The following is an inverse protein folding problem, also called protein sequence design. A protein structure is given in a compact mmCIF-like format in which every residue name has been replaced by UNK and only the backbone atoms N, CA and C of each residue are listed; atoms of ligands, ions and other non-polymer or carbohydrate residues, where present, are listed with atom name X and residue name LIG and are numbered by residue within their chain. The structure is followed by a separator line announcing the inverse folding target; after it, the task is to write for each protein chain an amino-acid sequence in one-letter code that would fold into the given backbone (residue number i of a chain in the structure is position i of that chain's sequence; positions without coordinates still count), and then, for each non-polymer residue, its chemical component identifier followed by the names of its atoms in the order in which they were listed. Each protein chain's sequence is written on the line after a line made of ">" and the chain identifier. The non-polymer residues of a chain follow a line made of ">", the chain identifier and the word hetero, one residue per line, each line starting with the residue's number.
data_IF_331070080166
#
_entry.id   IF_331070080166
#
_cell.length_a   1.000
_cell.length_b   1.000
_cell.length_c   1.000
_cell.angle_alpha   90.00
_cell.angle_beta   90.00
_cell.angle_gamma   90.00
#
_symmetry.space_group_name_H-M   'P 1'
#
loop_
_entity.id
_entity.type
_entity.pdbx_description
1 polymer ?
#
# COMPACT_ATOMS: atom_id res chain seq x y z
N UNK A 1 -9.82 -10.64 -13.56
CA UNK A 1 -10.00 -10.91 -12.01
C UNK A 1 -11.11 -9.92 -11.63
N UNK A 2 -12.23 -10.09 -11.19
CA UNK A 2 -13.37 -9.06 -10.27
C UNK A 2 -12.06 -8.68 -9.03
N UNK A 3 -11.95 -7.15 -9.20
CA UNK A 3 -11.36 -6.85 -7.88
C UNK A 3 -12.94 -6.57 -7.13
N UNK A 4 -13.43 -7.04 -5.65
CA UNK A 4 -13.95 -7.06 -5.58
C UNK A 4 -14.51 -5.56 -4.55
N UNK A 5 -15.71 -5.14 -4.17
CA UNK A 5 -15.95 -4.04 -3.65
C UNK A 5 -14.88 -3.18 -2.18
N UNK A 6 -14.35 -4.16 -1.73
CA UNK A 6 -13.52 -4.01 -0.42
C UNK A 6 -11.87 -3.45 -0.93
N UNK A 7 -11.90 -3.96 -2.17
CA UNK A 7 -10.41 -2.61 -2.62
C UNK A 7 -10.67 -1.69 -3.14
N UNK A 8 -11.76 -1.00 -3.83
CA UNK A 8 -12.35 0.00 -3.79
C UNK A 8 -12.83 1.04 -3.39
N UNK A 9 -13.07 0.14 -2.17
CA UNK A 9 -13.73 1.06 -0.85
C UNK A 9 -12.42 1.60 -0.05
N UNK A 10 -11.63 0.51 0.26
CA UNK A 10 -10.10 1.22 0.33
C UNK A 10 -9.34 2.59 -0.33
N UNK A 11 -9.95 1.99 -2.12
CA UNK A 11 -9.16 3.06 -2.75
C UNK A 11 -9.84 4.45 -2.86
N UNK A 12 -11.23 4.53 -2.31
CA UNK A 12 -12.23 5.49 -1.68
C UNK A 12 -11.41 6.35 -0.75
N UNK A 13 -11.38 5.08 0.23
CA UNK A 13 -11.21 5.80 1.45
C UNK A 13 -9.77 6.80 1.24
N UNK A 14 -8.81 6.35 0.53
CA UNK A 14 -7.31 6.62 0.27
C UNK A 14 -7.40 8.02 -0.58
N UNK A 15 -8.29 8.17 -1.40
CA UNK A 15 -8.63 9.21 -2.11
C UNK A 15 -9.59 10.13 -1.24
N UNK A 16 -10.30 10.31 -0.77
CA UNK A 16 -11.10 10.95 0.19
C UNK A 16 -9.93 11.74 1.35
N UNK A 17 -9.16 10.81 1.73
CA UNK A 17 -8.09 11.51 2.64
C UNK A 17 -6.89 12.26 2.00
N UNK A 18 -6.81 12.15 0.52
CA UNK A 18 -5.38 12.47 -0.30
C UNK A 18 -6.91 13.91 -0.96
N UNK A 19 -8.02 14.47 -0.73
CA UNK A 19 -8.68 15.32 -1.19
C UNK A 19 -8.61 16.53 -0.71
N UNK A 20 -7.78 16.89 0.34
CA UNK A 20 -7.33 17.70 0.80
C UNK A 20 -8.73 17.97 1.75
N UNK A 21 -9.50 17.38 1.97
CA UNK A 21 -10.10 17.60 3.34
C UNK A 21 -9.47 17.62 4.98
N UNK A 22 -10.09 18.54 5.72
CA UNK A 22 -9.26 19.08 6.92
C UNK A 22 -9.64 17.85 7.67
N UNK A 23 -8.97 17.68 8.56
CA UNK A 23 -9.12 16.89 9.72
C UNK A 23 -9.57 15.42 9.34
N UNK A 24 -8.89 14.90 8.62
CA UNK A 24 -9.09 13.65 7.76
C UNK A 24 -8.21 13.01 8.10
N UNK A 25 -8.08 11.23 8.76
CA UNK A 25 -7.20 10.76 8.82
C UNK A 25 -7.54 9.33 8.34
N UNK A 26 -6.17 8.73 8.30
CA UNK A 26 -7.09 6.93 7.42
C UNK A 26 -5.87 5.66 8.19
N UNK A 27 -6.35 5.05 8.79
CA UNK A 27 -5.68 3.72 9.61
C UNK A 27 -5.98 2.76 8.46
N UNK A 28 -4.84 2.12 8.06
CA UNK A 28 -4.77 1.01 7.47
C UNK A 28 -4.79 -0.34 8.22
N UNK A 29 -5.05 -1.10 7.95
CA UNK A 29 -5.48 -2.09 8.96
C UNK A 29 -5.29 -3.36 8.03
N UNK A 30 -4.11 -3.55 6.87
CA UNK A 30 -4.56 -5.29 6.17
C UNK A 30 -3.18 -5.71 6.60
N UNK A 31 -3.25 -5.66 7.89
CA UNK A 31 -1.84 -6.52 8.37
C UNK A 31 -2.91 -7.02 9.95
N UNK A 32 -4.25 -6.45 9.74
CA UNK A 32 -4.44 -6.12 11.33
C UNK A 32 -6.45 -7.28 11.42
N UNK A 33 -6.64 -7.38 10.10
CA UNK A 33 -7.63 -7.93 9.29
C UNK A 33 -8.08 -9.66 9.43
N UNK A 34 -9.38 -10.14 9.07
CA UNK A 34 -9.50 -11.39 9.36
C UNK A 34 -9.87 -12.21 8.16
N UNK A 35 -9.50 -12.73 7.40
CA UNK A 35 -9.55 -13.73 5.88
C UNK A 35 -11.35 -14.31 6.16
N UNK A 36 -11.58 -14.58 7.45
CA UNK A 36 -13.08 -15.27 7.86
C UNK A 36 -14.19 -14.36 8.37
N UNK A 37 -13.76 -12.92 8.81
CA UNK A 37 -14.49 -12.14 9.64
C UNK A 37 -14.45 -10.77 9.11
N UNK A 38 -15.15 -10.03 8.64
CA UNK A 38 -15.41 -8.66 8.69
C UNK A 38 -15.09 -7.46 9.59
N UNK A 39 -15.38 -8.40 10.45
CA UNK A 39 -15.47 -8.06 12.20
C UNK A 39 -14.22 -8.24 12.86
N UNK A 40 -13.02 -8.12 12.71
CA UNK A 40 -11.27 -8.49 13.17
C UNK A 40 -11.66 -8.35 15.15
N UNK A 41 -11.56 -8.81 15.68
CA UNK A 41 -11.81 -8.74 16.76
C UNK A 41 -10.71 -7.84 17.61
N UNK A 42 -9.62 -8.21 17.38
CA UNK A 42 -8.23 -6.80 17.73
C UNK A 42 -8.61 -5.31 17.28
N UNK A 43 -9.32 -4.64 18.11
CA UNK A 43 -9.94 -3.06 17.50
C UNK A 43 -8.76 -2.04 17.94
N UNK A 44 -7.68 -2.71 18.86
CA UNK A 44 -6.88 -1.83 19.03
C UNK A 44 -6.11 -1.74 18.36
N UNK A 45 -5.20 -2.06 17.55
CA UNK A 45 -4.54 -1.90 16.54
C UNK A 45 -5.42 -0.13 15.50
N UNK A 46 -6.30 -0.38 15.34
CA UNK A 46 -7.60 0.62 14.68
C UNK A 46 -7.19 1.49 15.66
N UNK A 47 -7.49 1.32 16.92
CA UNK A 47 -7.76 2.96 17.86
C UNK A 47 -6.64 3.21 17.88
N UNK A 48 -5.64 2.84 18.05
CA UNK A 48 -3.64 3.14 18.17
C UNK A 48 -3.73 3.80 16.98
N UNK A 49 -3.96 3.35 15.51
CA UNK A 49 -3.60 4.38 14.66
C UNK A 49 -4.37 5.15 14.00
N UNK A 50 -5.67 5.43 14.42
CA UNK A 50 -6.51 6.36 14.35
C UNK A 50 -6.35 7.59 15.59
N UNK A 51 -5.56 7.06 17.00
CA UNK A 51 -4.94 7.91 17.76
C UNK A 51 -4.00 8.45 17.25
N UNK A 52 -3.02 8.03 16.71
CA UNK A 52 -1.64 8.17 16.01
C UNK A 52 -2.11 9.45 15.43
N UNK A 53 -2.84 9.58 14.46
CA UNK A 53 -3.26 10.60 13.49
C UNK A 53 -3.41 11.71 14.06
N UNK A 54 -4.58 11.52 15.50
CA UNK A 54 -5.39 12.76 16.07
C UNK A 54 -3.94 13.66 16.79
N UNK A 55 -2.98 12.42 17.78
CA UNK A 55 -2.08 12.92 18.27
C UNK A 55 -0.81 13.73 17.37
N UNK A 56 -0.63 13.23 16.03
CA UNK A 56 0.63 13.93 15.10
C UNK A 56 -0.39 15.39 14.50
N UNK A 57 -1.67 15.27 13.90
CA UNK A 57 -2.06 16.02 13.03
C UNK A 57 -3.14 17.52 14.45
N UNK A 58 -3.36 16.67 15.36
CA UNK A 58 -4.37 18.06 15.63
C UNK A 58 -3.66 18.40 16.96
N UNK A 59 -2.66 17.70 17.49
CA UNK A 59 -2.00 17.76 19.19
C UNK A 59 -0.43 18.18 18.44
N UNK A 60 0.17 17.93 17.34
CA UNK A 60 1.40 18.53 17.22
C UNK A 60 2.00 17.31 17.62
N UNK A 61 2.59 16.38 17.89
CA UNK A 61 3.20 15.15 18.78
C UNK A 61 3.91 14.88 17.23
N UNK A 62 4.92 14.35 17.75
CA UNK A 62 6.29 13.72 16.79
C UNK A 62 5.81 12.17 17.12
N UNK A 63 4.42 11.77 16.42
CA UNK A 63 4.38 10.36 16.17
C UNK A 63 4.33 10.28 14.76
N UNK A 64 5.07 9.21 14.17
CA UNK A 64 4.22 7.85 13.34
C UNK A 64 3.37 8.36 13.01
N UNK A 65 2.22 8.32 12.15
CA UNK A 65 0.51 7.96 11.78
C UNK A 65 0.18 7.62 10.69
N UNK A 66 0.80 7.59 9.58
CA UNK A 66 0.61 6.87 8.28
C UNK A 66 1.82 5.59 7.92
N UNK A 67 1.48 5.04 7.31
CA UNK A 67 2.39 3.89 6.93
C UNK A 67 2.75 4.16 5.20
N UNK A 68 3.56 3.47 4.32
CA UNK A 68 3.51 3.68 3.33
C UNK A 68 2.48 4.51 2.17
N UNK A 69 2.83 5.51 1.38
CA UNK A 69 1.43 5.59 0.27
C UNK A 69 2.48 6.32 -1.34
N UNK A 70 1.78 4.91 -1.66
CA UNK A 70 2.71 4.93 -3.32
C UNK A 70 2.14 6.56 -4.14
N UNK A 71 3.58 7.07 -4.62
CA UNK A 71 3.65 8.41 -4.85
C UNK A 71 3.47 8.51 -6.34
N UNK A 72 4.74 8.03 -6.94
CA UNK A 72 5.00 7.92 -8.65
C UNK A 72 5.48 6.67 -8.79
N UNK A 73 5.47 6.09 -10.02
CA UNK A 73 6.09 5.12 -10.54
C UNK A 73 6.83 5.14 -12.14
N UNK A 74 7.84 4.68 -12.22
CA UNK A 74 8.91 4.82 -13.29
C UNK A 74 8.88 3.56 -13.91
N UNK A 75 9.05 3.33 -15.48
CA UNK A 75 9.01 2.57 -16.15
C UNK A 75 10.58 2.36 -16.62
N UNK A 76 11.26 1.33 -16.33
CA UNK A 76 12.98 0.89 -16.46
C UNK A 76 13.18 -0.68 -17.21
N UNK A 77 12.81 -0.34 -18.65
CA UNK A 77 13.05 -1.50 -19.34
C UNK A 77 11.94 -2.86 -18.86
N UNK A 78 12.07 -3.35 -18.60
CA UNK A 78 10.69 -4.52 -18.03
C UNK A 78 10.30 -4.82 -16.62
N UNK A 79 10.55 -3.97 -16.36
CA UNK A 79 10.39 -3.49 -14.02
C UNK A 79 9.80 -1.77 -14.20
N UNK A 80 9.42 -2.21 -13.08
CA UNK A 80 8.35 -0.64 -12.66
C UNK A 80 9.26 -0.11 -11.31
N UNK A 81 9.99 0.85 -10.90
CA UNK A 81 10.12 1.17 -10.02
C UNK A 81 9.08 2.37 -9.05
N UNK A 82 8.58 1.96 -8.25
CA UNK A 82 7.63 2.53 -7.48
C UNK A 82 7.93 3.24 -5.98
N UNK A 83 7.73 4.81 -5.75
CA UNK A 83 8.43 5.64 -4.94
C UNK A 83 7.27 5.84 -4.21
N UNK A 84 7.53 6.37 -2.91
CA UNK A 84 6.05 6.68 -1.58
C UNK A 84 6.95 7.63 -1.30
N UNK A 85 5.85 7.87 -0.48
CA UNK A 85 5.48 9.01 0.74
C UNK A 85 5.98 8.73 2.07
N UNK A 86 5.57 8.80 2.68
CA UNK A 86 5.25 8.69 4.59
C UNK A 86 6.55 7.35 4.98
N UNK A 87 7.02 7.04 4.10
CA UNK A 87 8.01 5.93 4.58
C UNK A 87 8.91 6.09 5.81
N UNK A 88 9.03 7.15 6.48
CA UNK A 88 9.97 7.41 7.45
C UNK A 88 11.44 7.54 7.15
N UNK A 89 11.97 6.77 8.18
CA UNK A 89 13.55 6.12 8.25
C UNK A 89 13.55 5.19 6.82
N UNK A 90 12.47 4.51 6.03
CA UNK A 90 12.56 2.92 5.05
C UNK A 90 11.40 2.65 5.40
N UNK A 91 11.51 2.19 4.04
CA UNK A 91 10.28 1.02 3.75
C UNK A 91 11.01 -0.65 4.14
N UNK A 92 10.61 -1.52 4.55
CA UNK A 92 10.41 -2.85 5.34
C UNK A 92 9.26 -3.60 4.71
N UNK A 93 10.05 -5.32 4.45
CA UNK A 93 9.07 -6.21 4.35
C UNK A 93 9.25 -6.92 5.98
N UNK A 94 9.86 -6.09 7.06
CA UNK A 94 10.41 -7.76 8.37
C UNK A 94 10.81 -8.85 7.64
N UNK A 95 11.58 -8.83 6.62
CA UNK A 95 11.95 -10.09 6.18
C UNK A 95 11.40 -11.29 5.73
N UNK A 96 10.39 -10.70 5.06
CA UNK A 96 8.85 -12.13 4.46
C UNK A 96 9.14 -11.61 2.94
N UNK A 97 8.81 -12.54 2.11
CA UNK A 97 8.52 -11.92 1.27
C UNK A 97 7.16 -10.91 0.97
N UNK A 98 8.09 -10.21 -0.65
CA UNK A 98 7.39 -8.83 -0.57
C UNK A 98 6.04 -9.46 -1.58
N UNK A 99 5.31 -9.60 -1.28
CA UNK A 99 3.95 -9.96 -2.20
C UNK A 99 2.54 -9.34 -1.98
N UNK A 100 1.68 -9.84 -2.97
CA UNK A 100 0.68 -8.80 -3.28
C UNK A 100 0.57 -7.80 -4.31
N UNK A 101 1.55 -7.79 -4.60
CA UNK A 101 1.84 -7.34 -6.31
C UNK A 101 1.37 -7.85 -7.52
N UNK A 102 1.27 -7.06 -8.40
CA UNK A 102 0.45 -7.62 -9.68
C UNK A 102 0.88 -6.25 -10.50
N UNK A 103 1.29 -6.96 -11.94
CA UNK A 103 1.72 -5.84 -12.80
C UNK A 103 1.27 -6.40 -14.28
N UNK A 104 1.00 -5.19 -15.23
CA UNK A 104 0.35 -5.83 -16.38
C UNK A 104 1.24 -4.84 -17.64
N UNK A 105 1.03 -5.42 -18.47
CA UNK A 105 1.36 -4.95 -20.01
C UNK A 105 0.63 -3.86 -20.50
N UNK A 106 0.75 -3.58 -22.02
CA UNK A 106 -0.06 -2.81 -22.25
C UNK A 106 -1.72 -3.50 -22.97
N UNK A 107 -1.85 -4.97 -23.04
CA UNK A 107 -2.64 -5.98 -22.76
C UNK A 107 -3.97 -5.70 -21.71
N UNK A 108 -3.24 -5.12 -20.61
CA UNK A 108 -4.08 -4.87 -19.32
C UNK A 108 -4.43 -6.42 -18.46
N UNK A 109 -3.40 -7.12 -18.79
CA UNK A 109 -4.12 -8.77 -18.14
C UNK A 109 -2.60 -8.03 -16.93
N UNK A 110 -3.37 -8.61 -15.79
CA UNK A 110 -2.69 -8.69 -14.24
C UNK A 110 -2.24 -9.36 -14.27
N UNK A 111 -0.71 -9.77 -13.89
CA UNK A 111 0.08 -11.47 -13.52
C UNK A 111 0.43 -11.17 -12.48
N UNK A 112 0.74 -12.10 -11.29
CA UNK A 112 1.27 -11.77 -10.13
C UNK A 112 2.90 -11.29 -10.50
N UNK A 113 3.27 -10.19 -10.00
CA UNK A 113 4.92 -10.07 -9.80
C UNK A 113 5.97 -10.10 -8.77
N UNK A 114 6.96 -10.28 -8.95
CA UNK A 114 7.72 -10.31 -7.98
C UNK A 114 7.93 -9.04 -8.02
N UNK A 115 8.35 -8.62 -6.73
CA UNK A 115 8.24 -7.33 -5.51
C UNK A 115 9.93 -7.42 -4.48
N UNK A 116 10.76 -6.44 -4.72
CA UNK A 116 11.94 -6.45 -3.63
C UNK A 116 11.98 -5.07 -3.35
N UNK A 117 12.63 -4.40 -2.51
CA UNK A 117 12.78 -3.41 -1.91
C UNK A 117 14.02 -3.13 -2.65
N UNK A 118 14.18 -1.54 -3.38
CA UNK A 118 15.25 -0.91 -4.14
C UNK A 118 15.92 -0.58 -3.48
N UNK A 119 17.57 0.00 -3.57
CA UNK A 119 18.51 0.62 -2.97
C UNK A 119 18.16 1.51 -1.86
N UNK A 120 18.43 1.48 -0.65
CA UNK A 120 18.49 1.99 0.64
C UNK A 120 16.72 2.07 1.38
N UNK A 121 16.42 0.89 0.61
CA UNK A 121 15.01 0.98 1.25
C UNK A 121 13.77 2.28 0.93
N UNK A 122 14.00 2.52 -0.27
CA UNK A 122 13.18 3.88 -0.57
C UNK A 122 12.29 3.91 -1.34
N UNK A 123 12.58 2.41 -2.21
CA UNK A 123 11.66 2.11 -3.48
C UNK A 123 11.22 0.93 -3.24
N UNK A 124 10.11 0.13 -4.48
CA UNK A 124 9.71 -1.34 -4.23
C UNK A 124 10.07 -1.02 -6.17
N UNK A 125 10.68 -2.11 -6.21
CA UNK A 125 11.02 -2.74 -7.74
C UNK A 125 9.94 -3.62 -7.90
N UNK A 126 9.17 -3.61 -8.72
CA UNK A 126 8.36 -4.18 -9.55
C UNK A 126 8.74 -5.37 -10.75
N UNK A 127 8.10 -6.61 -11.25
CA UNK A 127 8.84 -7.13 -12.26
C UNK A 127 8.06 -7.99 -12.31
N UNK A 128 7.70 -9.36 -13.71
CA UNK A 128 7.46 -10.35 -14.45
C UNK A 128 7.85 -10.63 -14.89
N UNK A 129 8.91 -12.03 -15.36
CA UNK A 129 8.92 -12.33 -16.51
C UNK A 129 8.32 -12.35 -18.19
N UNK A 130 7.03 -12.51 -17.79
CA UNK A 130 6.27 -12.53 -18.96
C UNK A 130 5.49 -11.64 -19.36
N UNK A 131 5.97 -10.29 -18.38
CA UNK A 131 5.36 -8.52 -19.08
C UNK A 131 6.74 -7.71 -19.73
N UNK A 132 7.10 -7.76 -20.75
CA UNK A 132 8.32 -7.31 -21.41
C UNK A 132 7.86 -5.69 -21.31
N UNK A 133 6.96 -5.18 -21.10
CA UNK A 133 6.42 -3.92 -21.60
C UNK A 133 5.61 -3.74 -20.40
N UNK A 134 5.73 -3.30 -18.98
CA UNK A 134 5.04 -3.11 -18.51
C UNK A 134 4.79 -1.83 -17.87
N UNK A 135 2.88 -1.61 -18.09
CA UNK A 135 2.14 -0.09 -17.99
C UNK A 135 1.59 0.00 -16.84
N UNK A 136 1.54 -0.69 -15.68
CA UNK A 136 0.33 -0.66 -15.15
C UNK A 136 0.76 -1.59 -13.54
N UNK A 137 1.07 -1.31 -12.17
CA UNK A 137 0.78 -1.88 -10.81
C UNK A 137 -0.18 -1.89 -10.40
N UNK A 138 -0.22 -2.66 -9.74
CA UNK A 138 -1.45 -3.10 -8.22
C UNK A 138 -0.33 -3.65 -7.11
N UNK A 139 -1.49 -3.43 -6.12
CA UNK A 139 -0.74 -3.56 -4.58
C UNK A 139 -1.57 -3.74 -3.66
N UNK A 140 -1.99 -4.65 -3.18
CA UNK A 140 -2.87 -5.57 -2.42
C UNK A 140 -4.78 -4.93 -2.69
N UNK A 141 -4.30 -5.01 -4.09
CA UNK A 141 -5.83 -4.36 -4.73
C UNK A 141 -6.74 -5.65 -4.90
N UNK A 142 -6.47 -6.41 -3.76
CA UNK A 142 -7.67 -7.68 -3.54
C UNK A 142 -8.72 -7.31 -2.74
N UNK A 143 -10.04 -8.41 -2.42
CA UNK A 143 -10.68 -8.56 -1.49
C UNK A 143 -9.82 -8.40 0.15
N UNK A 144 -9.46 -9.77 0.20
CA UNK A 144 -8.53 -9.88 1.06
C UNK A 144 -6.93 -10.13 1.11
N UNK A 145 -6.36 -9.42 1.65
CA UNK A 145 -4.34 -9.45 1.45
C UNK A 145 -3.72 -9.13 2.84
N UNK A 146 -3.27 -10.26 3.02
CA UNK A 146 -2.01 -9.53 3.61
C UNK A 146 -1.17 -8.91 3.42
N UNK A 147 -0.81 -7.78 3.98
CA UNK A 147 0.25 -6.37 3.61
C UNK A 147 1.57 -6.94 3.55
N UNK A 148 2.53 -7.14 2.67
CA UNK A 148 3.77 -7.36 2.90
C UNK A 148 4.99 -6.06 3.28
N UNK A 149 3.98 -4.70 2.79
CA UNK A 149 4.85 -3.56 2.65
C UNK A 149 4.44 -2.70 4.27
N UNK A 150 5.45 -2.46 4.44
CA UNK A 150 5.50 -1.63 5.78
C UNK A 150 6.87 -0.19 5.83
N UNK A 151 6.32 0.95 6.86
CA UNK A 151 7.43 1.60 7.03
C UNK A 151 8.41 0.63 8.29
N UNK A 152 9.24 1.28 8.02
CA UNK A 152 10.33 1.27 9.80
C UNK A 152 9.52 1.21 10.74
N UNK A 153 8.37 2.05 10.98
CA UNK A 153 7.71 2.17 12.57
C UNK A 153 6.50 1.07 12.78
N UNK A 154 6.37 0.44 11.52
CA UNK A 154 5.76 -0.90 11.67
C UNK A 154 4.21 -0.95 11.55
N UNK A 155 3.88 0.75 10.35
CA UNK A 155 2.90 0.99 9.61
C UNK A 155 2.60 0.76 8.40
N UNK A 156 1.58 -0.30 8.00
CA UNK A 156 1.33 -0.96 6.61
C UNK A 156 0.86 -0.09 5.45
N UNK A 157 1.86 -0.65 4.54
CA UNK A 157 1.22 1.03 3.32
C UNK A 157 -0.46 0.67 2.84
N UNK A 158 -0.79 1.47 2.16
CA UNK A 158 -2.39 1.41 1.86
C UNK A 158 -1.82 0.69 0.43
N UNK A 159 -3.55 -0.04 0.28
CA UNK A 159 -3.34 -0.53 -1.30
C UNK A 159 -3.56 0.52 -2.09
N UNK A 160 -3.17 -0.30 -3.38
CA UNK A 160 -3.37 1.12 -4.37
C UNK A 160 -3.03 0.93 -5.65
N UNK A 161 -3.24 0.99 -7.22
CA UNK A 161 -3.23 1.34 -8.27
C UNK A 161 -2.65 1.81 -9.20
N UNK A 162 -2.03 2.13 -10.19
CA UNK A 162 -1.44 2.84 -10.85
C UNK A 162 -1.97 3.12 -12.21
N UNK A 163 -3.16 2.25 -12.52
CA UNK A 163 -4.00 2.39 -13.73
C UNK A 163 -5.07 3.10 -13.25
N UNK A 164 -6.37 3.12 -14.09
CA UNK A 164 -7.76 3.74 -14.47
C UNK A 164 -8.45 3.00 -14.85
N UNK A 165 -8.33 1.20 -15.52
CA UNK A 165 -9.15 0.71 -16.16
C UNK A 165 -9.64 -0.51 -15.27
#
# INVERSE_FOLDING_TARGET
>A
PHYGQPATIREAQLRTWQSGLKNVGMAVITDAGDSLDIHPRNKTVTGERLAAWALAKQYGKDVTYSGPLFKTMKVEGNKIILSFDEIGKGLTTFRRPCTGFEIAGEDRIFHPADARLGEGAQTVVVSNPEVKHPVAVRYAFKDYVEGCLFNMSGLPASSFRTDNW
#
